data_IF_842148217735
#
_entry.id   IF_842148217735
#
_cell.length_a   1.000
_cell.length_b   1.000
_cell.length_c   1.000
_cell.angle_alpha   90.00
_cell.angle_beta   90.00
_cell.angle_gamma   90.00
#
_symmetry.space_group_name_H-M   'P 1'
#
loop_
_entity.id
_entity.type
_entity.pdbx_description
1 polymer ?
#
# COMPACT_ATOMS: atom_id res chain seq x y z
N UNK A 1 14.56 17.09 36.06
CA UNK A 1 15.40 16.67 35.25
C UNK A 1 15.98 17.60 34.82
N UNK A 2 17.57 18.24 34.67
CA UNK A 2 17.66 19.56 34.25
C UNK A 2 18.02 19.48 32.29
N UNK A 3 17.78 17.97 31.93
CA UNK A 3 17.79 17.71 30.33
C UNK A 3 17.41 16.87 29.87
N UNK A 4 16.24 16.87 29.33
CA UNK A 4 15.32 15.77 28.53
C UNK A 4 16.19 15.56 26.91
N UNK A 5 17.09 16.72 26.19
CA UNK A 5 17.64 16.44 25.08
C UNK A 5 18.48 15.13 24.82
N UNK A 6 19.18 14.05 25.78
CA UNK A 6 20.12 13.24 24.98
C UNK A 6 18.72 12.23 25.07
N UNK A 7 17.82 11.96 25.23
CA UNK A 7 16.73 10.74 24.90
C UNK A 7 15.93 11.59 23.75
N UNK A 8 15.75 13.06 23.47
CA UNK A 8 14.89 13.25 22.67
C UNK A 8 15.90 13.30 20.54
N UNK A 9 16.71 13.18 21.24
CA UNK A 9 18.15 13.28 20.14
C UNK A 9 18.35 12.01 20.21
N UNK A 10 19.00 11.23 20.84
CA UNK A 10 18.67 9.33 20.59
C UNK A 10 17.88 8.88 20.27
N UNK A 11 16.92 9.19 20.38
CA UNK A 11 15.59 9.10 19.54
C UNK A 11 15.14 9.17 18.05
N UNK A 12 16.00 10.16 17.58
CA UNK A 12 15.99 10.23 15.91
C UNK A 12 17.31 9.84 15.81
N UNK A 13 18.41 10.34 16.09
CA UNK A 13 19.65 9.45 15.59
C UNK A 13 20.07 8.65 17.07
N UNK A 14 20.17 7.94 17.27
CA UNK A 14 20.58 6.36 17.93
C UNK A 14 22.27 6.74 18.25
N UNK A 15 22.64 6.94 19.48
CA UNK A 15 23.77 6.92 20.02
C UNK A 15 24.39 8.30 19.83
N UNK A 16 23.57 9.29 19.43
CA UNK A 16 23.80 11.09 19.50
C UNK A 16 23.94 11.63 20.50
N UNK A 17 22.77 10.81 21.32
CA UNK A 17 22.82 11.69 22.83
C UNK A 17 23.41 11.35 24.16
N UNK A 18 24.34 10.23 23.25
CA UNK A 18 25.41 10.01 24.54
C UNK A 18 26.57 10.74 23.89
N UNK A 19 26.67 11.51 23.44
CA UNK A 19 27.54 12.28 22.99
C UNK A 19 27.45 13.54 23.76
N UNK A 20 26.11 14.22 23.83
CA UNK A 20 25.73 14.90 25.22
C UNK A 20 26.04 14.68 26.15
N UNK A 21 25.86 13.13 26.49
CA UNK A 21 26.50 12.97 27.97
C UNK A 21 27.76 12.44 28.08
N UNK A 22 28.95 12.99 27.16
CA UNK A 22 30.42 12.89 26.91
C UNK A 22 30.43 11.29 26.62
N UNK A 23 29.74 10.65 26.83
CA UNK A 23 30.71 8.78 26.56
C UNK A 23 30.74 8.19 24.67
N UNK A 24 31.76 9.75 23.99
CA UNK A 24 32.24 9.29 22.60
C UNK A 24 32.17 7.80 22.35
N UNK A 25 32.63 6.92 23.27
CA UNK A 25 32.99 5.50 22.65
C UNK A 25 32.23 4.88 22.38
N UNK A 26 30.80 4.71 23.76
CA UNK A 26 29.55 3.87 23.03
C UNK A 26 28.51 4.90 22.14
N UNK A 27 28.75 6.16 22.26
CA UNK A 27 27.86 6.73 21.44
C UNK A 27 28.27 6.64 20.32
N UNK A 28 30.25 6.48 19.67
CA UNK A 28 30.07 6.43 18.10
C UNK A 28 30.10 4.81 17.83
N UNK A 29 29.88 4.10 19.16
CA UNK A 29 29.85 2.53 18.38
C UNK A 29 28.52 2.22 17.96
N UNK A 30 27.37 2.96 18.65
CA UNK A 30 25.63 2.65 18.42
C UNK A 30 25.23 4.08 17.48
N UNK A 31 25.94 4.77 17.18
CA UNK A 31 25.99 5.68 15.86
C UNK A 31 26.22 4.65 14.86
N UNK A 32 27.28 3.82 14.58
CA UNK A 32 27.77 3.60 13.60
C UNK A 32 26.96 2.01 12.64
N UNK A 33 26.83 1.44 14.31
CA UNK A 33 25.74 0.30 13.84
C UNK A 33 24.42 0.92 13.43
N UNK A 34 24.13 1.80 13.39
CA UNK A 34 22.49 2.50 13.21
C UNK A 34 22.97 2.83 11.86
N UNK A 35 23.75 3.84 11.35
CA UNK A 35 23.64 3.98 9.90
C UNK A 35 23.86 2.75 9.02
N UNK A 36 24.87 1.86 9.48
CA UNK A 36 25.30 0.03 8.80
C UNK A 36 23.29 -0.28 8.30
N UNK A 37 22.65 -0.07 10.03
CA UNK A 37 21.84 -0.77 9.56
C UNK A 37 20.62 0.21 8.82
N UNK A 38 20.81 1.15 8.56
CA UNK A 38 20.18 2.23 7.99
C UNK A 38 20.38 1.77 6.22
N UNK A 39 21.79 1.61 6.27
CA UNK A 39 22.39 1.78 4.54
C UNK A 39 21.90 -0.06 4.16
N UNK A 40 21.62 -0.90 5.32
CA UNK A 40 21.35 -2.34 4.61
C UNK A 40 19.99 -2.06 4.41
N UNK A 41 19.11 -1.07 5.21
CA UNK A 41 17.57 -1.49 5.08
C UNK A 41 17.48 -1.15 3.43
N UNK A 42 18.43 0.65 3.18
CA UNK A 42 17.91 1.45 2.15
C UNK A 42 18.17 0.48 0.82
N UNK A 43 19.64 -0.59 1.04
CA UNK A 43 19.57 -1.76 -0.13
C UNK A 43 19.13 -2.67 -0.34
N UNK A 44 17.58 -2.91 0.71
CA UNK A 44 17.10 -4.06 0.20
C UNK A 44 15.42 -3.80 -0.50
N UNK A 45 14.82 -4.10 -1.15
CA UNK A 45 14.09 -4.05 -2.10
C UNK A 45 12.69 -4.10 -0.91
N UNK A 46 12.63 -2.45 -0.50
CA UNK A 46 11.45 -2.23 0.07
C UNK A 46 9.99 -2.66 0.53
N UNK A 47 9.60 -3.68 -0.62
CA UNK A 47 8.04 -4.33 -0.76
C UNK A 47 8.15 -5.34 -0.27
N UNK A 48 8.96 -6.12 0.49
CA UNK A 48 8.77 -7.80 0.83
C UNK A 48 8.46 -7.31 2.39
N UNK A 49 7.42 -6.83 3.01
CA UNK A 49 6.81 -6.79 3.78
C UNK A 49 8.17 -7.11 5.20
N UNK A 50 7.97 -6.46 6.05
CA UNK A 50 7.74 -6.41 8.12
C UNK A 50 8.57 -7.39 7.98
N UNK A 51 9.91 -7.42 8.98
CA UNK A 51 10.11 -6.10 9.76
C UNK A 51 12.10 -6.02 9.51
N UNK A 52 12.67 -5.49 8.27
CA UNK A 52 13.49 -5.40 8.97
C UNK A 52 14.06 -3.81 9.49
N UNK A 53 12.95 -3.58 9.93
CA UNK A 53 13.09 -2.29 10.99
C UNK A 53 13.82 -3.01 12.56
N UNK A 54 13.85 -4.33 12.23
CA UNK A 54 14.21 -4.46 13.91
C UNK A 54 15.58 -4.34 14.46
N UNK A 55 16.45 -4.28 13.74
CA UNK A 55 17.74 -3.95 14.03
C UNK A 55 17.72 -2.33 14.59
N UNK A 56 16.96 -1.28 13.89
CA UNK A 56 17.25 -0.07 13.96
C UNK A 56 16.44 0.00 15.27
N UNK A 57 14.98 -0.51 15.43
CA UNK A 57 14.35 -0.44 17.12
C UNK A 57 15.30 -0.63 17.80
N UNK A 58 15.55 -2.11 17.68
CA UNK A 58 16.70 -2.33 18.46
C UNK A 58 17.85 -1.80 19.16
N UNK A 59 18.69 -1.31 18.41
CA UNK A 59 19.61 -0.47 18.09
C UNK A 59 19.05 1.13 18.96
N UNK A 60 18.50 1.73 18.78
CA UNK A 60 17.32 2.60 20.01
C UNK A 60 16.95 2.29 21.01
N UNK A 61 16.51 1.57 20.87
CA UNK A 61 16.04 0.44 22.65
C UNK A 61 17.64 0.65 23.29
N UNK A 62 18.57 0.14 22.55
CA UNK A 62 19.72 -0.17 23.15
C UNK A 62 20.22 1.55 24.01
N UNK A 63 20.33 2.42 23.00
CA UNK A 63 20.88 3.67 22.90
C UNK A 63 20.02 4.64 24.51
N UNK A 64 18.52 4.15 24.08
CA UNK A 64 17.78 4.97 25.10
C UNK A 64 17.84 4.54 26.71
N UNK A 65 18.32 3.24 26.86
CA UNK A 65 18.75 2.38 27.77
C UNK A 65 20.09 2.55 28.42
N UNK A 66 21.10 2.55 27.43
CA UNK A 66 22.26 3.24 28.51
C UNK A 66 22.41 4.46 28.42
N UNK A 67 21.74 5.71 27.50
CA UNK A 67 21.59 6.64 28.36
C UNK A 67 20.90 6.97 29.84
N UNK A 68 19.84 5.94 30.15
CA UNK A 68 19.06 5.82 31.22
C UNK A 68 19.83 5.58 32.60
N UNK A 69 20.80 4.63 32.08
CA UNK A 69 22.04 3.94 33.46
C UNK A 69 22.64 4.85 33.90
N UNK A 70 23.35 5.91 32.69
CA UNK A 70 24.38 6.75 33.09
C UNK A 70 23.41 8.39 33.90
N UNK A 71 22.09 8.47 33.56
CA UNK A 71 21.49 9.72 33.90
C UNK A 71 21.35 9.01 35.52
N UNK A 72 20.86 8.04 35.59
CA UNK A 72 20.43 7.29 37.14
C UNK A 72 21.92 7.32 37.65
N UNK A 73 22.66 7.04 37.44
CA UNK A 73 23.99 7.21 38.48
C UNK A 73 24.49 8.60 38.82
N UNK A 74 24.40 9.43 37.33
CA UNK A 74 24.75 10.91 37.65
C UNK A 74 23.89 11.61 38.92
N UNK A 75 22.46 11.13 38.62
CA UNK A 75 21.36 11.71 39.08
C UNK A 75 20.94 11.60 40.39
N UNK A 76 21.09 10.02 40.57
CA UNK A 76 20.43 9.49 41.93
C UNK A 76 18.99 9.39 41.96
N UNK A 77 18.08 10.06 40.59
CA UNK A 77 16.71 10.10 40.88
C UNK A 77 15.93 8.68 40.22
N UNK A 78 14.95 8.19 41.18
CA UNK A 78 14.81 6.33 41.10
C UNK A 78 13.25 6.58 40.24
N UNK A 79 12.47 7.28 39.38
CA UNK A 79 11.39 6.93 39.72
C UNK A 79 11.07 7.61 38.45
N UNK A 80 10.95 9.05 37.76
CA UNK A 80 9.97 9.97 36.88
C UNK A 80 10.55 9.29 35.24
N UNK A 81 12.18 9.12 35.50
CA UNK A 81 13.26 8.79 34.46
C UNK A 81 12.32 7.17 33.56
N UNK A 82 12.16 6.71 35.03
CA UNK A 82 11.81 4.89 34.23
C UNK A 82 10.80 4.85 33.54
N UNK A 83 9.32 5.97 34.34
CA UNK A 83 8.42 5.79 33.18
C UNK A 83 8.36 6.33 32.31
N UNK A 84 8.83 7.55 32.00
CA UNK A 84 9.43 8.27 31.00
C UNK A 84 10.37 7.12 29.65
N UNK A 85 11.45 6.69 30.19
CA UNK A 85 11.87 5.74 29.11
C UNK A 85 10.80 4.47 28.89
N UNK A 86 10.27 3.85 29.53
CA UNK A 86 8.97 2.46 29.53
C UNK A 86 8.35 3.40 28.33
N UNK A 87 7.71 4.42 28.50
CA UNK A 87 6.36 5.34 27.80
C UNK A 87 6.88 5.49 26.26
N UNK A 88 8.46 5.44 25.98
CA UNK A 88 9.05 6.49 24.97
C UNK A 88 8.92 4.79 24.63
N UNK A 89 9.72 3.58 24.96
CA UNK A 89 9.52 2.37 24.19
C UNK A 89 7.67 2.11 23.36
N UNK A 90 6.92 2.18 25.00
CA UNK A 90 5.84 1.91 24.13
C UNK A 90 5.31 2.74 22.83
N UNK A 91 5.80 3.86 23.05
CA UNK A 91 5.50 4.56 21.89
C UNK A 91 6.04 4.00 20.62
N UNK A 92 7.01 3.76 20.53
CA UNK A 92 8.12 3.65 19.50
C UNK A 92 7.57 2.18 18.91
N UNK A 93 7.05 1.24 19.67
CA UNK A 93 6.81 0.37 19.21
C UNK A 93 5.55 0.28 18.55
N UNK A 94 4.47 0.95 19.30
CA UNK A 94 3.08 0.47 19.33
C UNK A 94 2.03 2.09 18.24
N UNK A 95 2.99 3.05 18.44
CA UNK A 95 2.96 3.70 17.09
C UNK A 95 3.00 3.66 15.76
N UNK A 96 4.31 2.93 15.04
CA UNK A 96 4.37 2.63 14.02
C UNK A 96 3.76 0.77 13.94
N UNK A 97 3.42 0.25 14.72
CA UNK A 97 2.50 -0.65 14.96
C UNK A 97 1.85 -0.45 14.41
N UNK A 98 0.61 0.32 15.20
CA UNK A 98 -1.10 0.77 14.94
C UNK A 98 -1.07 1.62 13.55
N UNK A 99 -0.06 3.00 13.13
CA UNK A 99 -0.05 3.22 12.26
C UNK A 99 0.16 2.32 10.88
N UNK A 100 0.87 1.22 10.60
CA UNK A 100 0.66 0.42 9.91
C UNK A 100 -0.82 -0.56 9.41
N UNK A 101 -1.05 -1.04 10.98
CA UNK A 101 -2.46 -1.71 10.52
C UNK A 101 -3.56 -0.47 10.03
N UNK A 102 -3.62 0.54 10.62
CA UNK A 102 -4.48 1.36 10.24
C UNK A 102 -4.66 1.82 8.69
N UNK A 103 -3.14 2.60 8.22
CA UNK A 103 -3.18 2.42 6.78
C UNK A 103 -3.16 0.96 6.32
N UNK A 104 -2.70 -0.09 6.22
CA UNK A 104 -2.99 -1.38 5.65
C UNK A 104 -4.77 -0.96 5.11
N UNK A 105 -5.31 -1.27 6.73
CA UNK A 105 -6.61 -1.08 6.65
C UNK A 105 -7.79 -0.24 5.75
N UNK A 106 -7.01 1.02 5.86
CA UNK A 106 -7.47 2.09 5.02
C UNK A 106 -7.29 2.05 3.72
N UNK A 107 -5.89 1.40 2.96
CA UNK A 107 -5.43 0.83 1.54
C UNK A 107 -6.61 -0.20 0.92
N UNK A 108 -6.45 -1.44 1.97
CA UNK A 108 -7.13 -2.55 1.21
C UNK A 108 -8.71 -2.59 1.65
N UNK A 109 -9.41 -1.51 2.14
CA UNK A 109 -10.61 -1.00 2.36
C UNK A 109 -11.45 -0.32 1.43
N UNK A 110 -10.46 0.65 0.62
CA UNK A 110 -10.75 1.50 -0.56
C UNK A 110 -10.66 0.53 -1.88
N UNK A 111 -9.40 -0.18 -1.66
CA UNK A 111 -9.50 -1.11 -2.44
C UNK A 111 -10.70 -2.58 -2.89
N UNK A 112 -11.28 -2.79 -1.53
CA UNK A 112 -12.20 -3.31 -1.54
C UNK A 112 -13.85 -3.01 -2.12
N UNK A 113 -13.62 -1.88 -1.74
CA UNK A 113 -15.08 -1.11 -2.42
C UNK A 113 -14.87 -0.76 -3.42
N UNK A 114 -13.77 -0.30 -4.52
CA UNK A 114 -13.74 0.16 -5.78
C UNK A 114 -13.62 -1.16 -6.24
N UNK A 115 -13.27 -2.54 -6.18
CA UNK A 115 -13.30 -3.24 -6.94
C UNK A 115 -14.67 -4.29 -6.62
N UNK A 116 -14.96 -4.40 -5.20
CA UNK A 116 -16.64 -5.35 -5.54
C UNK A 116 -17.75 -3.98 -6.08
N UNK A 117 -17.58 -2.98 -5.59
CA UNK A 117 -18.97 -2.07 -5.93
C UNK A 117 -19.05 -1.32 -7.01
N UNK A 118 -17.94 -0.28 -7.29
CA UNK A 118 -17.82 0.65 -8.14
C UNK A 118 -17.52 -0.04 -9.24
N UNK A 119 -16.73 -0.95 -9.50
CA UNK A 119 -15.92 -1.08 -11.00
C UNK A 119 -16.97 -2.18 -11.39
N UNK A 120 -17.93 -2.84 -10.73
CA UNK A 120 -18.44 -3.57 -11.12
C UNK A 120 -19.91 -2.83 -11.78
N UNK A 121 -20.56 -2.32 -11.11
CA UNK A 121 -21.72 -1.08 -11.65
C UNK A 121 -21.38 -0.75 -12.81
N UNK A 122 -19.89 -0.13 -13.11
CA UNK A 122 -19.70 0.88 -13.79
C UNK A 122 -19.71 -0.43 -14.85
N UNK A 123 -19.44 -1.00 -15.01
CA UNK A 123 -18.93 -2.27 -16.15
C UNK A 123 -19.88 -2.50 -16.51
N UNK A 124 -20.80 -2.84 -15.42
CA UNK A 124 -22.43 -3.46 -16.26
C UNK A 124 -23.16 -2.23 -16.52
N UNK A 125 -22.71 -0.93 -16.87
CA UNK A 125 -23.25 0.31 -17.01
C UNK A 125 -22.15 0.27 -18.30
N UNK A 126 -21.39 0.70 -18.48
CA UNK A 126 -20.68 0.55 -19.68
C UNK A 126 -21.08 -0.55 -20.76
N UNK A 127 -21.32 -1.87 -20.57
CA UNK A 127 -21.76 -2.84 -21.44
C UNK A 127 -23.31 -2.83 -21.65
N UNK A 128 -23.96 -2.29 -20.93
CA UNK A 128 -25.10 -1.15 -21.79
C UNK A 128 -25.15 -0.73 -22.70
N UNK A 129 -23.93 0.85 -22.77
CA UNK A 129 -24.12 1.74 -23.44
C UNK A 129 -23.24 0.93 -24.12
N UNK A 130 -22.18 -0.51 -24.46
CA UNK A 130 -21.74 -0.61 -25.63
C UNK A 130 -23.11 -1.15 -26.44
N UNK A 131 -24.36 -2.41 -25.74
CA UNK A 131 -24.92 -3.23 -26.20
C UNK A 131 -26.08 -2.28 -26.93
N UNK A 132 -25.92 -1.21 -26.45
CA UNK A 132 -26.93 -0.18 -27.09
C UNK A 132 -26.37 0.48 -28.24
N UNK A 133 -24.63 1.09 -28.36
CA UNK A 133 -24.32 1.04 -30.06
C UNK A 133 -24.56 -0.16 -30.64
N UNK A 134 -23.74 -1.36 -30.20
CA UNK A 134 -23.63 -2.48 -31.07
C UNK A 134 -25.64 -2.62 -31.77
N UNK A 135 -26.58 -2.59 -31.32
CA UNK A 135 -27.72 -3.03 -31.69
C UNK A 135 -27.86 -1.69 -32.50
N UNK A 136 -27.67 0.06 -32.56
CA UNK A 136 -27.75 1.09 -33.43
C UNK A 136 -27.02 0.24 -34.48
N UNK A 137 -25.88 -0.33 -34.67
CA UNK A 137 -24.73 -0.71 -35.62
C UNK A 137 -25.86 -1.60 -36.40
N UNK A 138 -26.15 -2.65 -35.76
CA UNK A 138 -26.92 -3.81 -36.12
C UNK A 138 -28.47 -3.23 -37.52
N UNK A 139 -28.85 -2.16 -36.51
CA UNK A 139 -29.91 -1.58 -37.43
C UNK A 139 -29.78 -0.87 -38.60
N UNK A 140 -28.40 -0.25 -38.60
CA UNK A 140 -27.94 0.58 -39.64
C UNK A 140 -27.13 -0.55 -40.73
N UNK A 141 -26.92 -1.45 -40.14
CA UNK A 141 -26.03 -2.41 -41.34
C UNK A 141 -26.56 -3.74 -41.79
N UNK A 142 -27.77 -4.49 -41.04
CA UNK A 142 -28.60 -5.64 -40.70
C UNK A 142 -27.60 -6.79 -40.25
N UNK A 143 -26.62 -6.14 -39.45
CA UNK A 143 -25.62 -7.38 -38.77
C UNK A 143 -24.49 -6.88 -37.74
N UNK A 144 -24.13 -7.31 -36.49
CA UNK A 144 -23.16 -6.99 -35.80
C UNK A 144 -21.15 -7.23 -36.45
N UNK A 145 -20.99 -6.15 -35.95
CA UNK A 145 -19.71 -6.18 -36.56
C UNK A 145 -19.08 -7.41 -35.69
N UNK A 146 -18.26 -7.93 -36.77
CA UNK A 146 -17.46 -8.96 -37.10
C UNK A 146 -16.01 -8.92 -36.54
N UNK A 147 -15.59 -7.58 -35.81
CA UNK A 147 -14.22 -7.41 -34.92
C UNK A 147 -14.79 -5.98 -34.26
N UNK A 148 -14.61 -6.29 -32.89
CA UNK A 148 -15.09 -4.97 -31.88
C UNK A 148 -13.91 -4.48 -31.74
N UNK A 149 -12.64 -4.78 -32.03
CA UNK A 149 -11.62 -3.62 -31.98
C UNK A 149 -11.62 -2.48 -33.46
N UNK A 150 -12.22 -3.06 -34.21
CA UNK A 150 -13.02 -1.82 -35.34
C UNK A 150 -13.83 -0.93 -35.32
N UNK A 151 -15.35 -1.56 -34.14
CA UNK A 151 -15.89 -0.77 -34.14
C UNK A 151 -15.55 0.28 -33.46
N UNK A 152 -15.15 -0.25 -31.62
CA UNK A 152 -15.01 0.56 -31.07
C UNK A 152 -13.88 2.05 -31.40
N UNK A 153 -12.80 1.66 -32.87
CA UNK A 153 -11.90 2.72 -33.20
C UNK A 153 -12.86 3.73 -34.14
N UNK A 154 -13.97 3.44 -34.21
CA UNK A 154 -14.67 4.37 -35.17
C UNK A 154 -14.98 5.66 -34.50
N UNK A 155 -15.16 5.34 -33.38
CA UNK A 155 -15.19 6.87 -32.34
C UNK A 155 -14.22 6.75 -31.68
N UNK A 156 -13.36 7.81 -31.30
CA UNK A 156 -12.09 8.13 -30.07
C UNK A 156 -12.82 7.97 -28.91
N UNK A 157 -13.93 8.48 -28.05
CA UNK A 157 -14.49 8.54 -26.80
C UNK A 157 -14.40 6.86 -26.79
N UNK A 158 -14.70 6.08 -27.33
CA UNK A 158 -15.07 4.50 -27.30
C UNK A 158 -13.52 3.79 -27.22
N UNK A 159 -11.84 4.57 -26.27
CA UNK A 159 -10.93 3.45 -26.38
C UNK A 159 -11.21 3.52 -25.30
N UNK A 160 -12.07 3.61 -24.36
CA UNK A 160 -11.86 2.78 -22.81
C UNK A 160 -12.79 1.29 -23.29
N UNK A 161 -13.85 1.07 -23.42
CA UNK A 161 -14.67 0.11 -24.35
C UNK A 161 -13.87 -0.80 -24.75
N UNK A 162 -12.36 -0.86 -24.51
CA UNK A 162 -11.44 -1.92 -24.61
C UNK A 162 -11.35 -3.04 -23.91
N UNK A 163 -11.71 -2.35 -22.69
CA UNK A 163 -11.56 -2.92 -20.88
C UNK A 163 -12.54 -2.48 -20.54
N UNK A 164 -12.98 -2.95 -19.13
CA UNK A 164 -13.31 -3.02 -17.73
C UNK A 164 -12.70 -2.24 -17.19
N UNK A 165 -13.41 -2.23 -15.63
CA UNK A 165 -12.99 -0.97 -15.02
C UNK A 165 -11.78 -1.57 -14.20
N UNK A 166 -11.89 -2.76 -14.28
CA UNK A 166 -10.81 -3.94 -13.79
C UNK A 166 -8.76 -3.82 -14.75
N UNK A 167 -9.64 -3.20 -15.93
CA UNK A 167 -8.15 -3.18 -16.87
C UNK A 167 -8.42 -4.06 -17.24
N UNK A 168 -9.21 -5.41 -17.00
CA UNK A 168 -9.38 -6.66 -17.89
C UNK A 168 -9.75 -6.34 -19.49
N UNK A 169 -9.35 -6.56 -20.69
CA UNK A 169 -9.76 -6.70 -21.93
C UNK A 169 -11.74 -6.79 -21.89
N UNK A 170 -11.75 -6.49 -22.54
CA UNK A 170 -13.78 -7.12 -22.97
C UNK A 170 -13.20 -8.19 -24.03
N UNK A 171 -13.79 -9.06 -24.13
CA UNK A 171 -14.05 -10.72 -25.09
C UNK A 171 -15.29 -10.61 -25.64
N UNK A 172 -15.37 -9.94 -26.63
CA UNK A 172 -16.56 -10.14 -27.38
C UNK A 172 -16.33 -11.23 -28.41
N UNK A 173 -17.51 -11.87 -29.19
CA UNK A 173 -17.33 -13.47 -29.40
C UNK A 173 -19.21 -13.36 -30.77
N UNK A 174 -18.77 -13.37 -31.89
CA UNK A 174 -19.77 -13.38 -32.94
C UNK A 174 -20.46 -14.50 -32.76
N UNK A 175 -21.73 -15.26 -32.54
CA UNK A 175 -22.47 -16.35 -32.83
C UNK A 175 -22.74 -16.67 -33.66
N UNK A 176 -23.39 -15.47 -34.23
CA UNK A 176 -24.51 -15.55 -36.05
C UNK A 176 -24.35 -13.74 -36.25
N UNK A 177 -24.85 -13.89 -37.65
CA UNK A 177 -25.13 -12.19 -38.13
C UNK A 177 -25.90 -11.70 -36.93
N UNK A 178 -26.75 -12.08 -36.01
CA UNK A 178 -27.64 -11.35 -35.13
C UNK A 178 -27.63 -11.60 -33.63
N UNK A 179 -26.60 -12.49 -33.40
CA UNK A 179 -26.60 -12.99 -32.27
C UNK A 179 -24.68 -12.67 -32.00
N UNK A 180 -24.52 -11.88 -30.70
CA UNK A 180 -23.40 -11.75 -30.16
C UNK A 180 -23.33 -12.15 -28.67
N UNK A 181 -21.86 -11.75 -27.94
CA UNK A 181 -21.54 -12.42 -26.74
C UNK A 181 -20.60 -11.15 -25.92
N UNK A 182 -20.88 -10.88 -25.28
CA UNK A 182 -19.29 -9.86 -24.46
C UNK A 182 -19.38 -9.83 -23.25
N UNK A 183 -18.42 -10.39 -22.96
CA UNK A 183 -17.42 -10.62 -21.67
C UNK A 183 -16.53 -9.67 -21.09
N UNK A 184 -17.03 -9.78 -20.01
CA UNK A 184 -15.55 -9.14 -18.43
C UNK A 184 -15.50 -10.11 -17.82
N UNK A 185 -14.22 -10.43 -17.92
CA UNK A 185 -13.42 -11.45 -16.42
C UNK A 185 -13.80 -11.32 -15.49
N UNK A 186 -14.80 -9.56 -14.72
CA UNK A 186 -14.78 -9.73 -13.55
C UNK A 186 -13.53 -9.20 -12.73
N UNK A 187 -13.54 -9.18 -11.72
CA UNK A 187 -12.55 -9.03 -10.46
C UNK A 187 -11.08 -9.66 -10.56
N UNK A 188 -11.25 -11.02 -10.63
CA UNK A 188 -10.32 -12.22 -10.89
C UNK A 188 -9.40 -11.67 -12.41
N UNK A 189 -10.05 -11.41 -13.30
CA UNK A 189 -9.20 -11.74 -14.62
C UNK A 189 -9.43 -12.73 -15.10
N UNK A 190 -10.32 -13.94 -14.67
CA UNK A 190 -9.90 -15.54 -15.64
C UNK A 190 -11.50 -15.33 -16.07
N UNK A 191 -11.52 -15.41 -17.58
CA UNK A 191 -12.66 -15.56 -18.24
C UNK A 191 -13.04 -17.24 -17.84
N UNK A 192 -14.74 -17.24 -18.00
CA UNK A 192 -15.16 -18.47 -17.80
C UNK A 192 -15.65 -19.12 -16.43
N UNK A 193 -15.57 -17.71 -15.65
CA UNK A 193 -16.13 -18.79 -14.42
C UNK A 193 -16.98 -17.93 -13.77
N UNK A 194 -17.14 -17.50 -12.28
CA UNK A 194 -18.38 -17.51 -11.78
C UNK A 194 -18.43 -15.33 -12.05
N UNK A 195 -17.29 -15.10 -11.61
CA UNK A 195 -16.74 -13.44 -11.69
C UNK A 195 -17.26 -12.93 -12.92
N UNK A 196 -17.47 -13.71 -14.45
CA UNK A 196 -17.43 -13.46 -15.12
C UNK A 196 -18.79 -12.51 -15.42
N UNK A 197 -19.08 -11.40 -15.77
CA UNK A 197 -19.93 -10.42 -15.96
C UNK A 197 -20.51 -10.39 -18.02
N UNK A 198 -21.45 -11.14 -18.33
CA UNK A 198 -21.68 -11.38 -19.63
C UNK A 198 -22.94 -11.10 -20.10
N UNK A 199 -23.27 -9.85 -20.87
CA UNK A 199 -23.88 -9.61 -21.94
C UNK A 199 -24.06 -10.40 -23.46
N UNK A 200 -25.68 -10.98 -23.67
CA UNK A 200 -25.76 -11.50 -24.71
C UNK A 200 -26.91 -10.16 -25.53
N UNK A 201 -27.17 -10.24 -26.63
CA UNK A 201 -28.58 -9.83 -27.52
C UNK A 201 -29.17 -11.39 -28.06
#
# INVERSE_FOLDING_TARGET
>A
MKNLLPFIISFFLPGAGQFILKDFRKGGIILLLDIVSTYLILNLDFLNLIPFWFPHIIIMIWAIFDIYDKIEQRDGKKSATRYLAFSLLIVIILFPLSLTLFTTGLFKGVEFVTDEYLNEDRTKTEMNEISTELSLYENYYGVFPKNYESFIRQKPIWGSWKSDNWKNPYKYELIDSINYKLISAGKDGIYFNKDDIIRKN
#
